data_IF_639702559495
#
_entry.id   IF_639702559495
#
_cell.length_a   1.000
_cell.length_b   1.000
_cell.length_c   1.000
_cell.angle_alpha   90.00
_cell.angle_beta   90.00
_cell.angle_gamma   90.00
#
_symmetry.space_group_name_H-M   'P 1'
#
loop_
_entity.id
_entity.type
_entity.pdbx_description
1 polymer ?
#
# COMPACT_ATOMS: atom_id res chain seq x y z
N UNK A 1 10.20 -5.89 30.48
CA UNK A 1 10.33 -4.60 30.37
C UNK A 1 10.09 -4.62 28.38
N UNK A 2 9.16 -4.34 27.69
CA UNK A 2 8.73 -4.07 26.37
C UNK A 2 9.55 -2.84 25.71
N UNK A 3 11.05 -3.45 25.53
CA UNK A 3 11.55 -1.69 24.36
C UNK A 3 10.92 -2.06 23.58
N UNK A 4 9.83 -1.32 23.37
CA UNK A 4 9.14 -0.97 21.84
C UNK A 4 9.60 0.35 21.44
N UNK A 5 10.70 -0.12 20.66
CA UNK A 5 11.50 0.99 19.51
C UNK A 5 10.63 1.35 18.76
N UNK A 6 10.34 2.92 18.67
CA UNK A 6 9.29 2.93 17.72
C UNK A 6 9.81 2.90 16.47
N UNK A 7 9.09 2.08 15.54
CA UNK A 7 9.72 1.50 13.95
C UNK A 7 8.77 2.60 12.88
N UNK A 8 9.36 2.96 12.23
CA UNK A 8 9.34 3.98 10.72
C UNK A 8 8.15 2.98 9.93
N UNK A 9 6.82 3.08 9.54
CA UNK A 9 6.41 2.53 8.71
C UNK A 9 5.63 3.32 7.47
N UNK A 10 6.33 2.96 6.50
CA UNK A 10 6.00 3.65 5.22
C UNK A 10 4.47 2.66 4.57
N UNK A 11 3.62 4.06 4.23
CA UNK A 11 1.98 3.50 3.68
C UNK A 11 1.91 4.06 2.57
N UNK A 12 1.60 3.36 1.50
CA UNK A 12 1.38 3.98 0.18
C UNK A 12 -0.14 3.79 0.15
N UNK A 13 -1.01 5.48 -0.89
CA UNK A 13 -2.25 5.33 -0.95
C UNK A 13 -2.85 5.62 0.52
N UNK A 14 -1.79 6.28 1.58
CA UNK A 14 -2.48 6.01 2.55
C UNK A 14 -3.54 7.24 3.37
N UNK A 15 -4.12 8.15 2.50
CA UNK A 15 -5.07 8.87 2.32
C UNK A 15 -6.76 7.91 2.18
N UNK A 16 -6.41 6.71 1.46
CA UNK A 16 -7.68 5.85 1.18
C UNK A 16 -8.32 5.34 2.86
N UNK A 17 -9.34 4.60 2.43
CA UNK A 17 -9.96 4.12 3.24
C UNK A 17 -9.35 3.15 4.63
N UNK A 18 -8.44 2.24 3.68
CA UNK A 18 -7.60 0.86 4.62
C UNK A 18 -6.42 2.01 5.18
N UNK A 19 -5.96 2.87 4.24
CA UNK A 19 -4.62 3.54 4.01
C UNK A 19 -4.66 4.09 6.10
N UNK A 20 -5.75 4.98 5.56
CA UNK A 20 -5.86 6.36 6.91
C UNK A 20 -6.28 5.09 8.15
N UNK A 21 -6.71 3.85 8.07
CA UNK A 21 -7.04 3.35 8.97
C UNK A 21 -6.08 2.54 9.93
N UNK A 22 -4.97 1.98 8.81
CA UNK A 22 -3.50 1.90 9.19
C UNK A 22 -2.79 3.00 9.50
N UNK A 23 -2.65 3.57 8.91
CA UNK A 23 -1.83 5.19 9.38
C UNK A 23 -2.00 5.43 10.65
N UNK A 24 -3.57 6.08 11.46
CA UNK A 24 -3.86 5.86 12.92
C UNK A 24 -3.82 4.92 13.78
N UNK A 25 -3.62 3.71 13.19
CA UNK A 25 -3.76 2.44 14.04
C UNK A 25 -1.69 2.16 14.35
N UNK A 26 -1.11 2.27 13.68
CA UNK A 26 0.83 2.35 13.98
C UNK A 26 0.90 3.77 14.36
N UNK A 27 0.10 4.83 14.37
CA UNK A 27 0.49 5.93 15.25
C UNK A 27 0.36 6.12 16.64
N UNK A 28 -0.97 5.34 16.66
CA UNK A 28 -1.43 5.51 18.47
C UNK A 28 -0.75 4.26 18.72
N UNK A 29 0.00 3.77 18.01
CA UNK A 29 1.17 2.72 19.12
C UNK A 29 2.11 3.22 19.04
N UNK A 30 3.00 4.27 18.61
CA UNK A 30 3.86 5.25 19.11
C UNK A 30 4.62 4.88 17.72
N UNK A 31 4.32 4.37 16.75
CA UNK A 31 5.21 4.56 15.25
C UNK A 31 5.62 5.67 14.98
N UNK A 32 6.70 5.99 13.92
CA UNK A 32 6.81 6.93 13.15
C UNK A 32 6.19 6.88 12.02
N UNK A 33 5.46 7.55 11.38
CA UNK A 33 4.62 7.88 9.74
C UNK A 33 5.22 7.71 8.49
N UNK A 34 5.55 7.46 7.63
CA UNK A 34 5.80 8.11 6.55
C UNK A 34 4.12 7.43 5.52
N UNK A 35 3.46 9.05 5.37
CA UNK A 35 2.43 9.20 4.53
C UNK A 35 2.48 9.46 3.26
N UNK A 36 2.72 8.44 1.97
CA UNK A 36 2.68 7.94 0.75
C UNK A 36 1.66 8.04 0.02
N UNK A 37 0.98 9.18 -0.73
CA UNK A 37 -0.44 9.40 -1.23
C UNK A 37 -0.30 10.34 -2.50
N UNK A 38 -0.78 10.19 -3.18
CA UNK A 38 -1.29 11.19 -4.82
C UNK A 38 -1.49 12.49 -4.32
N UNK A 39 -2.60 12.68 -3.28
CA UNK A 39 -3.47 13.83 -2.65
C UNK A 39 -2.19 14.72 -1.69
N UNK A 40 -1.17 15.77 -2.38
CA UNK A 40 -0.83 16.61 -1.36
C UNK A 40 -1.12 17.01 -0.32
N UNK A 41 -2.37 17.68 -0.38
CA UNK A 41 -3.10 18.38 0.39
C UNK A 41 -3.54 17.59 2.00
N UNK A 42 -4.37 15.97 1.41
CA UNK A 42 -4.67 15.17 2.48
C UNK A 42 -3.12 14.20 3.04
N UNK A 43 -2.58 13.93 2.35
CA UNK A 43 -0.92 13.84 3.41
C UNK A 43 -0.76 14.50 4.21
N UNK A 44 -0.59 15.93 3.88
CA UNK A 44 -0.16 16.38 5.11
C UNK A 44 -0.77 17.03 6.05
N UNK A 45 -2.56 16.93 5.66
CA UNK A 45 -3.17 17.15 6.56
C UNK A 45 -3.31 15.85 7.44
N UNK A 46 -3.11 14.81 7.02
CA UNK A 46 -3.05 13.55 7.58
C UNK A 46 -1.80 13.75 9.00
N UNK A 47 -0.79 14.35 8.06
CA UNK A 47 0.20 14.17 9.08
C UNK A 47 0.54 15.05 10.48
N UNK A 48 -0.58 16.67 10.23
CA UNK A 48 -0.36 17.34 11.23
C UNK A 48 -1.20 16.77 11.95
N UNK A 49 -2.37 15.89 11.35
CA UNK A 49 -3.60 15.81 12.37
C UNK A 49 -2.52 14.44 13.51
N UNK A 50 -1.73 13.83 12.92
CA UNK A 50 -1.38 13.09 13.94
C UNK A 50 -0.23 13.49 14.61
N UNK A 51 0.95 14.55 14.02
CA UNK A 51 1.62 15.44 14.94
C UNK A 51 0.91 16.25 16.07
N UNK A 52 -0.47 16.93 15.68
CA UNK A 52 -1.47 17.55 16.80
C UNK A 52 -1.40 16.30 17.94
N UNK A 53 -1.72 15.71 17.74
CA UNK A 53 -2.27 14.41 18.81
C UNK A 53 -0.82 13.67 19.24
N UNK A 54 0.51 14.99 19.18
CA UNK A 54 1.76 14.02 20.03
C UNK A 54 2.63 13.24 18.91
N UNK A 55 1.77 12.34 17.90
CA UNK A 55 2.34 10.82 17.26
C UNK A 55 3.30 11.96 16.44
N UNK A 56 4.34 10.97 15.16
CA UNK A 56 5.14 11.32 14.71
C UNK A 56 4.89 10.94 13.21
N UNK A 57 4.53 11.60 12.40
CA UNK A 57 4.47 11.22 11.01
C UNK A 57 5.07 13.01 9.82
N UNK A 58 5.42 12.30 8.26
CA UNK A 58 5.63 13.20 7.64
C UNK A 58 4.98 12.65 6.39
N UNK A 59 4.49 13.56 5.64
CA UNK A 59 3.64 13.44 4.22
C UNK A 59 5.00 13.56 3.48
N UNK A 60 5.17 12.35 2.16
CA UNK A 60 5.86 12.07 0.90
C UNK A 60 4.62 12.18 0.21
N UNK A 61 4.05 12.87 -0.78
CA UNK A 61 3.53 13.09 -1.91
C UNK A 61 4.00 12.82 -2.96
N UNK A 62 2.89 12.17 -3.80
CA UNK A 62 3.64 12.21 -5.39
C UNK A 62 2.84 10.71 -5.81
N UNK A 63 3.00 10.66 -6.36
CA UNK A 63 2.61 9.83 -7.68
C UNK A 63 2.96 8.32 -8.14
N UNK A 64 2.34 7.01 -8.01
CA UNK A 64 3.00 6.32 -8.38
C UNK A 64 3.50 5.50 -9.34
N UNK A 65 2.64 6.25 -10.22
CA UNK A 65 2.84 6.19 -11.97
C UNK A 65 4.37 6.03 -12.18
N UNK A 66 4.81 7.93 -11.64
CA UNK A 66 5.68 8.07 -11.60
C UNK A 66 7.26 6.95 -10.78
N UNK A 67 7.70 6.30 -12.38
CA UNK A 67 8.92 5.31 -11.45
C UNK A 67 10.39 6.18 -10.84
N UNK A 68 10.42 7.50 -10.83
CA UNK A 68 11.41 8.41 -10.73
C UNK A 68 11.03 8.20 -8.70
N UNK A 69 9.77 8.58 -8.58
CA UNK A 69 8.93 8.98 -7.03
C UNK A 69 9.37 7.11 -6.71
N UNK A 70 8.47 6.32 -7.32
CA UNK A 70 8.73 5.24 -6.26
C UNK A 70 9.89 5.00 -6.26
N UNK A 71 11.34 4.66 -6.72
CA UNK A 71 12.63 4.77 -6.96
C UNK A 71 13.65 5.37 -5.72
N UNK A 72 13.10 7.09 -5.53
CA UNK A 72 13.14 7.88 -4.51
C UNK A 72 13.23 7.56 -3.73
N UNK A 73 11.11 7.16 -3.13
CA UNK A 73 10.77 7.36 -1.94
C UNK A 73 11.13 6.94 -0.92
N UNK A 74 11.91 5.56 -0.85
CA UNK A 74 12.28 5.01 -0.04
C UNK A 74 13.49 5.02 0.72
N UNK A 75 14.00 5.95 0.22
CA UNK A 75 15.30 7.13 0.18
C UNK A 75 15.05 8.18 0.68
N UNK A 76 14.09 8.99 0.75
CA UNK A 76 13.49 10.07 1.17
C UNK A 76 12.95 9.93 2.54
N UNK A 77 12.25 9.01 2.34
CA UNK A 77 11.83 8.40 4.16
C UNK A 77 12.82 8.09 4.72
N UNK A 78 14.02 7.31 4.59
CA UNK A 78 15.05 7.04 5.37
C UNK A 78 15.64 8.30 5.81
N UNK A 79 15.85 9.17 4.71
CA UNK A 79 16.65 10.43 5.20
C UNK A 79 15.73 11.77 6.28
N UNK A 80 14.49 11.29 5.99
CA UNK A 80 13.77 12.03 7.06
C UNK A 80 13.67 11.48 8.52
N UNK A 81 13.28 9.98 8.45
CA UNK A 81 12.82 9.83 9.51
C UNK A 81 13.31 8.25 9.80
N UNK A 82 14.46 8.05 9.44
CA UNK A 82 15.42 7.10 9.74
C UNK A 82 15.13 5.45 8.73
N UNK A 83 15.70 4.70 9.21
CA UNK A 83 15.82 3.16 8.67
C UNK A 83 13.89 2.83 8.22
N UNK A 84 13.32 2.28 7.31
CA UNK A 84 12.00 1.69 6.95
C UNK A 84 12.15 0.14 7.99
N UNK A 85 11.20 0.01 8.92
CA UNK A 85 11.38 -1.05 9.75
C UNK A 85 9.87 -1.91 8.77
N UNK A 86 8.75 -1.06 8.26
CA UNK A 86 7.65 -1.97 8.01
C UNK A 86 7.33 -0.65 6.54
N UNK A 87 7.17 -1.91 5.03
CA UNK A 87 6.26 -1.12 4.34
C UNK A 87 4.95 -2.06 4.15
N UNK A 88 4.25 -0.88 3.85
CA UNK A 88 2.83 -1.35 3.43
C UNK A 88 2.40 -0.68 1.91
N UNK A 89 2.56 -1.80 1.13
CA UNK A 89 1.84 -1.90 -0.16
C UNK A 89 0.43 -1.53 -0.35
N UNK A 90 -0.23 -0.24 -0.26
CA UNK A 90 -1.71 0.03 0.59
C UNK A 90 -2.70 0.49 -0.94
N UNK A 91 -1.84 1.05 -1.67
CA UNK A 91 -2.16 1.61 -2.89
C UNK A 91 -2.61 1.20 -3.96
N UNK A 92 -3.58 1.02 -4.62
CA UNK A 92 -4.32 0.31 -5.67
C UNK A 92 -5.44 0.90 -5.93
N UNK A 93 -5.71 0.00 -7.00
CA UNK A 93 -7.65 0.97 -7.83
C UNK A 93 -8.23 -0.32 -8.65
N UNK A 94 -8.95 0.06 -9.18
CA UNK A 94 -10.04 -0.85 -9.03
C UNK A 94 -10.71 -0.71 -10.97
N UNK A 95 -10.81 -1.44 -11.36
CA UNK A 95 -11.27 -1.06 -12.71
C UNK A 95 -12.13 -2.38 -13.02
N UNK A 96 -13.17 -2.27 -13.47
CA UNK A 96 -14.58 -2.96 -13.54
C UNK A 96 -14.84 -3.51 -15.24
N UNK A 97 -15.12 -4.64 -15.44
CA UNK A 97 -15.61 -4.82 -16.62
C UNK A 97 -15.22 -5.95 -16.73
N UNK A 98 -15.60 -7.31 -17.97
CA UNK A 98 -15.61 -8.54 -18.49
C UNK A 98 -14.15 -8.18 -19.41
N UNK A 99 -13.69 -8.80 -19.90
CA UNK A 99 -12.46 -8.92 -21.25
C UNK A 99 -12.30 -8.13 -22.17
N UNK A 100 -14.21 -8.15 -23.15
CA UNK A 100 -14.96 -7.18 -24.12
C UNK A 100 -15.32 -6.07 -23.55
N UNK A 101 -15.29 -5.48 -22.51
CA UNK A 101 -15.21 -4.04 -21.86
C UNK A 101 -13.68 -3.31 -21.12
N UNK A 102 -12.69 -4.81 -20.70
CA UNK A 102 -11.33 -4.10 -20.47
C UNK A 102 -11.22 -3.29 -22.00
N UNK A 103 -10.34 -2.59 -21.31
CA UNK A 103 -9.28 -1.41 -22.37
C UNK A 103 -7.97 -1.64 -22.14
N UNK A 104 -7.40 -1.54 -22.73
CA UNK A 104 -5.55 -1.48 -22.39
C UNK A 104 -5.34 -0.15 -21.55
N UNK A 105 -6.13 1.13 -21.65
CA UNK A 105 -5.52 1.73 -20.74
C UNK A 105 -5.66 1.43 -19.06
N UNK A 106 -6.78 0.68 -19.28
CA UNK A 106 -7.36 0.05 -17.97
C UNK A 106 -6.43 -1.14 -17.52
N UNK A 107 -6.08 -1.82 -18.15
CA UNK A 107 -5.05 -3.01 -17.87
C UNK A 107 -4.01 -2.22 -17.90
N UNK A 108 -3.40 -1.51 -18.29
CA UNK A 108 -1.74 -0.86 -18.37
C UNK A 108 -2.10 -0.04 -16.99
N UNK A 109 -2.99 0.55 -16.52
CA UNK A 109 -3.07 1.87 -15.48
C UNK A 109 -3.42 0.78 -14.13
N UNK A 110 -3.75 -0.02 -14.20
CA UNK A 110 -3.86 -0.87 -13.17
C UNK A 110 -3.03 -2.01 -12.60
N UNK A 111 -2.21 -2.72 -13.80
CA UNK A 111 -0.44 -3.00 -13.83
C UNK A 111 -0.16 -2.12 -13.12
N UNK A 112 0.57 -1.22 -13.76
CA UNK A 112 1.40 0.41 -12.88
C UNK A 112 1.32 0.49 -11.45
N UNK A 113 -0.08 0.42 -10.89
CA UNK A 113 -0.12 0.94 -9.80
C UNK A 113 -0.41 0.04 -8.91
N UNK A 114 -1.09 -1.56 -9.10
CA UNK A 114 -1.33 -2.59 -8.45
C UNK A 114 0.10 -3.86 -8.43
N UNK A 115 0.57 -3.39 -9.67
CA UNK A 115 1.70 -4.71 -9.49
C UNK A 115 3.13 -3.81 -9.50
N UNK A 116 3.43 -2.86 -10.31
CA UNK A 116 4.88 -2.42 -10.81
C UNK A 116 5.35 -1.13 -10.03
N UNK A 117 4.78 -0.63 -8.97
CA UNK A 117 4.58 0.26 -8.66
C UNK A 117 5.21 -0.60 -6.80
N UNK A 118 4.50 -1.30 -6.37
CA UNK A 118 4.67 -2.30 -5.15
C UNK A 118 6.14 -3.24 -5.26
N UNK A 119 6.46 -3.43 -6.62
CA UNK A 119 7.42 -4.17 -7.13
C UNK A 119 8.98 -3.23 -7.49
N UNK A 120 8.79 -1.89 -7.17
CA UNK A 120 9.61 -1.00 -7.85
C UNK A 120 9.93 -0.62 -6.20
N UNK A 121 9.05 -0.61 -5.58
CA UNK A 121 9.13 -0.38 -3.90
C UNK A 121 9.85 -1.15 -2.85
N UNK A 122 9.24 -2.42 -2.88
CA UNK A 122 10.13 -3.67 -2.53
C UNK A 122 11.66 -3.29 -2.68
N UNK A 123 11.68 -3.72 -4.57
CA UNK A 123 13.45 -3.70 -4.46
C UNK A 123 14.17 -2.60 -4.12
N UNK A 124 13.31 -1.09 -3.92
CA UNK A 124 14.82 -0.16 -3.50
C UNK A 124 14.17 -0.58 -1.80
N UNK A 125 13.37 -0.93 -0.97
CA UNK A 125 13.52 -1.23 0.45
C UNK A 125 14.75 -2.09 0.83
N UNK A 126 14.37 -3.31 -0.07
CA UNK A 126 14.55 -4.52 0.37
C UNK A 126 16.30 -4.74 1.19
N UNK A 127 17.07 -3.70 0.32
CA UNK A 127 18.52 -3.33 0.58
C UNK A 127 18.71 -2.94 1.50
N UNK A 128 17.75 -1.49 1.83
CA UNK A 128 17.98 -0.77 2.85
C UNK A 128 17.27 -1.32 4.47
N UNK A 129 16.42 -2.51 4.00
CA UNK A 129 16.27 -2.94 5.13
C UNK A 129 17.14 -4.29 5.83
N UNK A 130 17.65 -5.24 4.69
CA UNK A 130 18.80 -5.92 4.83
C UNK A 130 20.15 -5.50 5.81
N UNK A 131 20.29 -4.00 5.18
CA UNK A 131 21.56 -3.23 5.98
C UNK A 131 21.02 -2.60 7.08
N UNK A 132 19.65 -2.82 7.69
CA UNK A 132 18.94 -2.03 9.01
C UNK A 132 18.85 -3.74 9.74
N UNK A 133 19.20 -4.61 9.29
CA UNK A 133 19.08 -6.03 10.01
C UNK A 133 17.72 -6.47 9.85
N UNK A 134 17.06 -6.28 8.91
CA UNK A 134 15.61 -6.91 8.77
C UNK A 134 14.30 -5.87 8.51
N UNK A 135 13.10 -6.25 7.79
CA UNK A 135 12.01 -6.05 8.13
C UNK A 135 10.89 -6.47 7.66
N UNK A 136 9.56 -5.49 7.65
CA UNK A 136 8.31 -6.70 7.22
C UNK A 136 7.51 -5.56 6.40
N UNK A 137 7.12 -6.29 5.34
CA UNK A 137 6.40 -5.86 3.76
C UNK A 137 5.23 -6.30 4.35
N UNK A 138 4.34 -5.86 3.71
CA UNK A 138 2.61 -6.04 4.02
C UNK A 138 2.19 -5.46 2.38
N UNK A 139 1.33 -6.83 1.01
CA UNK A 139 1.04 -6.27 0.23
C UNK A 139 -0.59 -6.11 0.62
N UNK A 140 -1.10 -5.36 0.34
CA UNK A 140 -2.58 -5.63 0.36
C UNK A 140 -3.23 -5.87 -1.26
N UNK A 141 -3.26 -7.00 -1.28
CA UNK A 141 -4.15 -7.55 -2.30
C UNK A 141 -5.48 -7.82 -2.07
N UNK A 142 -6.24 -8.91 -2.60
CA UNK A 142 -7.69 -9.14 -2.45
C UNK A 142 -8.29 -10.41 -2.37
N UNK A 143 -8.97 -10.88 -1.39
CA UNK A 143 -9.61 -11.95 -1.64
C UNK A 143 -10.32 -12.20 -3.27
N UNK A 144 -10.23 -11.02 -4.09
CA UNK A 144 -10.14 -11.65 -5.72
C UNK A 144 -8.93 -11.77 -6.34
N UNK A 145 -8.18 -11.65 -5.79
CA UNK A 145 -6.75 -12.22 -6.17
C UNK A 145 -6.07 -13.58 -6.03
N UNK A 146 -7.37 -14.17 -4.70
CA UNK A 146 -7.30 -15.73 -4.61
C UNK A 146 -8.62 -16.52 -5.34
N UNK A 147 -9.60 -16.34 -4.85
CA UNK A 147 -11.26 -16.42 -5.70
C UNK A 147 -11.64 -15.74 -6.70
N UNK A 148 -11.52 -15.29 -8.30
CA UNK A 148 -11.56 -14.40 -8.82
C UNK A 148 -13.62 -13.79 -8.78
N UNK A 149 -14.00 -12.67 -8.88
CA UNK A 149 -15.09 -12.32 -8.81
C UNK A 149 -15.39 -12.12 -10.35
N UNK A 150 -16.71 -11.90 -10.46
CA UNK A 150 -17.08 -11.68 -11.93
C UNK A 150 -17.19 -10.31 -12.15
N UNK A 151 -16.92 -9.74 -13.78
CA UNK A 151 -16.49 -8.28 -13.91
C UNK A 151 -15.76 -7.74 -13.66
N UNK A 152 -14.32 -8.32 -12.83
CA UNK A 152 -13.11 -7.45 -12.43
C UNK A 152 -12.25 -8.16 -12.90
N UNK A 153 -11.89 -8.91 -14.14
CA UNK A 153 -11.11 -9.61 -15.01
C UNK A 153 -9.55 -8.50 -14.44
N UNK A 154 -9.10 -7.50 -15.41
CA UNK A 154 -8.22 -6.41 -14.52
C UNK A 154 -7.75 -6.62 -13.36
N UNK A 155 -8.89 -6.24 -12.04
CA UNK A 155 -8.12 -5.86 -10.77
C UNK A 155 -7.82 -7.36 -10.68
N UNK A 156 -8.78 -8.84 -10.59
CA UNK A 156 -8.54 -9.97 -10.20
C UNK A 156 -7.17 -10.43 -10.56
N UNK A 157 -6.76 -10.20 -12.00
CA UNK A 157 -5.51 -10.57 -12.33
C UNK A 157 -4.00 -9.75 -11.83
N UNK A 158 -3.81 -8.45 -11.34
CA UNK A 158 -3.04 -7.92 -10.47
C UNK A 158 -3.59 -8.22 -9.17
N UNK A 159 -4.37 -8.22 -8.39
CA UNK A 159 -4.27 -8.53 -7.12
C UNK A 159 -3.91 -10.44 -6.67
N UNK A 160 -4.05 -10.63 -7.83
CA UNK A 160 -3.48 -12.82 -8.06
C UNK A 160 -1.72 -12.58 -8.10
N UNK A 161 -1.16 -11.78 -8.82
CA UNK A 161 0.00 -11.35 -9.47
C UNK A 161 0.82 -10.37 -8.14
N UNK A 162 0.37 -9.67 -7.71
CA UNK A 162 0.70 -9.53 -6.58
C UNK A 162 1.07 -10.62 -5.42
N UNK A 163 -0.52 -10.93 -5.24
CA UNK A 163 -0.48 -12.30 -4.02
C UNK A 163 0.76 -13.51 -4.50
N UNK A 164 1.04 -13.48 -5.60
CA UNK A 164 2.28 -14.78 -5.85
C UNK A 164 3.69 -13.83 -5.74
N UNK A 165 3.93 -12.96 -5.92
CA UNK A 165 5.24 -11.88 -6.46
C UNK A 165 5.37 -12.18 -4.27
N UNK A 166 4.18 -11.68 -4.27
CA UNK A 166 4.57 -11.85 -2.26
C UNK A 166 5.21 -13.55 -1.73
N UNK A 167 4.48 -14.33 -2.65
CA UNK A 167 4.80 -15.90 -1.78
C UNK A 167 6.25 -16.18 -2.50
N UNK A 168 6.76 -14.90 -3.85
CA UNK A 168 7.86 -15.65 -3.90
C UNK A 168 9.51 -14.65 -3.46
N UNK A 169 8.98 -13.67 -3.15
CA UNK A 169 9.94 -12.30 -2.56
C UNK A 169 9.84 -12.77 -0.78
N UNK A 170 8.73 -13.82 -0.18
CA UNK A 170 8.77 -14.33 1.13
C UNK A 170 9.70 -15.37 1.61
N UNK A 171 10.05 -16.18 0.49
CA UNK A 171 11.06 -16.83 0.22
C UNK A 171 12.52 -16.48 0.24
N UNK A 172 12.47 -15.59 -1.15
CA UNK A 172 14.01 -15.11 -1.33
C UNK A 172 15.03 -14.19 -0.13
N UNK A 173 13.71 -13.71 0.36
CA UNK A 173 14.48 -12.69 1.53
C UNK A 173 14.36 -12.96 2.87
N UNK A 174 13.73 -14.66 3.18
CA UNK A 174 13.59 -15.03 4.60
C UNK A 174 15.18 -14.74 5.32
N UNK A 175 15.72 -14.95 4.67
CA UNK A 175 17.39 -15.44 5.22
C UNK A 175 17.96 -14.23 5.49
N UNK A 176 17.65 -12.94 5.29
CA UNK A 176 17.65 -11.64 5.68
C UNK A 176 17.02 -11.03 6.81
N UNK A 177 15.93 -11.83 7.19
CA UNK A 177 15.46 -11.65 8.37
C UNK A 177 13.84 -10.52 7.68
N UNK A 178 13.98 -10.68 6.54
CA UNK A 178 13.09 -9.48 5.97
C UNK A 178 11.19 -10.70 5.71
N UNK A 179 10.45 -10.80 6.28
CA UNK A 179 8.98 -10.92 6.52
C UNK A 179 8.29 -10.32 5.22
N UNK A 180 7.45 -10.67 4.37
CA UNK A 180 6.85 -10.54 3.36
C UNK A 180 5.92 -11.12 3.16
N UNK A 181 4.87 -10.76 3.66
CA UNK A 181 3.20 -10.93 3.26
C UNK A 181 2.08 -10.05 2.89
N UNK A 182 0.93 -10.78 2.68
CA UNK A 182 -0.08 -10.53 1.74
C UNK A 182 -0.94 -10.39 2.86
N UNK A 183 -2.00 -9.33 2.84
CA UNK A 183 -3.51 -9.72 3.52
C UNK A 183 -4.28 -9.50 2.08
N UNK A 184 -5.44 -10.26 2.08
CA UNK A 184 -6.30 -10.44 1.23
C UNK A 184 -7.64 -10.35 1.63
N UNK A 185 -7.81 -8.84 1.80
CA UNK A 185 -9.34 -8.33 2.50
C UNK A 185 -10.60 -8.78 1.20
N UNK A 186 -11.65 -9.28 2.12
CA UNK A 186 -12.95 -8.62 1.22
C UNK A 186 -13.65 -7.31 1.10
N UNK A 187 -14.97 -7.57 1.12
CA UNK A 187 -15.36 -6.14 1.23
C UNK A 187 -14.93 -5.18 2.54
N UNK A 188 -14.70 -4.54 2.33
CA UNK A 188 -14.21 -3.06 3.49
C UNK A 188 -15.44 -2.11 3.20
N UNK A 189 -15.74 -1.60 4.04
CA UNK A 189 -16.57 -0.30 4.03
C UNK A 189 -15.43 1.00 4.09
N UNK A 190 -15.29 1.39 2.60
CA UNK A 190 -14.37 2.22 1.53
C UNK A 190 -14.84 2.91 1.03
N UNK A 191 -14.14 4.48 0.57
CA UNK A 191 -15.18 5.39 -0.28
C UNK A 191 -14.80 4.23 -1.59
N UNK A 192 -13.70 3.64 -2.12
CA UNK A 192 -13.63 2.60 -2.87
C UNK A 192 -14.56 2.16 -3.29
N UNK A 193 -14.98 0.84 -2.29
CA UNK A 193 -16.23 0.06 -2.18
C UNK A 193 -18.02 0.82 -2.29
N UNK A 194 -17.98 2.05 -1.64
CA UNK A 194 -19.06 2.77 -1.72
C UNK A 194 -19.09 3.26 -3.17
N UNK A 195 -18.41 3.75 -4.05
CA UNK A 195 -18.61 3.71 -5.41
C UNK A 195 -18.66 3.02 -6.39
N UNK A 196 -18.33 2.15 -5.89
CA UNK A 196 -18.47 0.38 -6.77
C UNK A 196 -20.15 0.22 -6.35
N UNK A 197 -20.63 0.39 -5.71
CA UNK A 197 -22.54 0.32 -4.90
C UNK A 197 -22.98 1.32 -5.85
N UNK A 198 -22.49 2.54 -6.01
CA UNK A 198 -23.21 3.78 -6.79
C UNK A 198 -23.08 4.00 -8.12
N UNK A 199 -22.04 3.24 -8.89
CA UNK A 199 -21.49 2.91 -10.17
C UNK A 199 -23.13 1.51 -10.71
N UNK A 200 -23.37 0.87 -9.61
CA UNK A 200 -24.13 -0.13 -9.81
C UNK A 200 -25.35 0.08 -10.04
N UNK A 201 -25.85 1.43 -9.04
CA UNK A 201 -27.37 1.93 -8.64
C UNK A 201 -27.57 0.97 -7.57
N UNK A 202 -26.84 0.74 -6.93
CA UNK A 202 -27.03 0.24 -5.47
C UNK A 202 -26.75 1.09 -4.58
N UNK A 203 -27.33 0.84 -3.39
CA UNK A 203 -27.03 1.74 -1.87
C UNK A 203 -26.22 1.20 -1.11
N UNK A 204 -25.06 1.87 -0.91
CA UNK A 204 -23.90 1.36 -0.07
C UNK A 204 -24.31 0.51 1.62
N UNK A 205 -25.43 1.30 1.71
CA UNK A 205 -25.91 1.49 3.13
C UNK A 205 -26.89 -0.03 3.29
N UNK A 206 -27.13 -0.63 2.59
CA UNK A 206 -28.04 -1.70 2.25
C UNK A 206 -27.35 -2.74 2.57
#
# INVERSE_FOLDING_TARGET
>A
MNNNKSRVVLVTGACGGIGKALVNKYASQGNTIAIADKSQEQAHFLADEIQKRGGKAAAFPGDLLDKNYCDNLTKEVQIKLGAINILINNAGLMRRGDITQATDEDFELSMKINVEAPFRLIRAVIPLMTKAGGGSIVNVSSCWGVNPGPNHLVYCTTKAALAAMTRCLGRDHAHQNIRINAVCPNEVNTPMLRTGFEIRGLNPDD
#
